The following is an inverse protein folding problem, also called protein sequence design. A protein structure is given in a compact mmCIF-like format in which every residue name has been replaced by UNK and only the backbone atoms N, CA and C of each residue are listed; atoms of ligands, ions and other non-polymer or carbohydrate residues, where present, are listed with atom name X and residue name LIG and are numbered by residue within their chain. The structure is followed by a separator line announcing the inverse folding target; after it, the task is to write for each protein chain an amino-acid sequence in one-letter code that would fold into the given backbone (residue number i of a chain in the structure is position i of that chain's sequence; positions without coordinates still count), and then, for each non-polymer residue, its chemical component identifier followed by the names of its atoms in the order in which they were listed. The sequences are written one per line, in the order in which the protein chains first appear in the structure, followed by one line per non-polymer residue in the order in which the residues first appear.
data_IF_591429984808
#
_entry.id   IF_591429984808
#
_cell.length_a   1.000
_cell.length_b   1.000
_cell.length_c   1.000
_cell.angle_alpha   90.00
_cell.angle_beta   90.00
_cell.angle_gamma   90.00
#
_symmetry.space_group_name_H-M   'P 1'
#
loop_
_entity.id
_entity.type
_entity.pdbx_description
1 polymer ?
#
# COMPACT_ATOMS: atom_id res chain seq x y z
N UNK A 1 -5.43 -9.24 8.58
CA UNK A 1 -4.37 -10.19 8.05
C UNK A 1 -3.57 -9.49 6.94
N UNK A 2 -4.28 -9.50 5.24
CA UNK A 2 -3.50 -9.62 4.60
C UNK A 2 -2.34 -8.01 4.48
N UNK A 3 -2.64 -6.85 5.09
CA UNK A 3 -1.57 -5.73 5.05
C UNK A 3 -1.00 -6.05 6.19
N UNK A 4 -1.31 -6.61 7.14
CA UNK A 4 -0.47 -7.03 8.32
C UNK A 4 0.83 -8.30 7.48
N UNK A 5 0.39 -9.04 7.09
CA UNK A 5 1.17 -9.92 6.17
C UNK A 5 2.34 -9.11 5.64
N UNK A 6 1.74 -8.36 5.04
CA UNK A 6 3.08 -7.49 3.93
C UNK A 6 3.68 -6.60 5.25
N UNK A 7 3.18 -6.17 6.21
CA UNK A 7 4.18 -5.45 6.88
C UNK A 7 5.31 -6.26 7.78
N UNK A 8 4.54 -7.66 8.03
CA UNK A 8 5.73 -8.78 8.10
C UNK A 8 6.53 -9.11 7.73
N UNK A 9 6.49 -9.40 6.33
CA UNK A 9 7.24 -9.78 5.01
C UNK A 9 8.85 -9.21 5.46
N UNK A 10 9.72 -10.07 5.82
CA UNK A 10 11.32 -9.20 5.40
C UNK A 10 11.93 -8.62 4.19
N UNK A 11 11.23 -9.18 3.16
CA UNK A 11 11.53 -8.40 1.77
C UNK A 11 10.54 -7.08 2.09
N UNK A 12 9.29 -7.66 1.54
CA UNK A 12 8.28 -6.43 1.39
C UNK A 12 8.47 -5.45 2.37
N UNK A 13 8.69 -5.53 4.04
CA UNK A 13 9.06 -4.66 4.68
C UNK A 13 9.90 -3.18 4.42
N UNK A 14 10.63 -3.80 3.55
CA UNK A 14 12.09 -2.67 3.57
C UNK A 14 11.98 -1.63 2.73
N UNK A 15 10.57 -1.51 1.71
CA UNK A 15 10.36 -0.99 1.14
C UNK A 15 8.74 -0.31 1.13
N UNK A 16 7.74 -1.16 1.97
CA UNK A 16 6.47 -0.83 2.39
C UNK A 16 6.87 -0.09 3.70
N UNK A 17 5.43 0.55 4.13
CA UNK A 17 4.99 1.39 5.11
C UNK A 17 4.09 1.35 5.91
N UNK A 18 3.21 0.70 6.50
CA UNK A 18 1.41 0.39 6.85
C UNK A 18 1.31 2.04 7.74
N UNK A 19 0.80 2.31 8.00
CA UNK A 19 0.38 3.96 9.03
C UNK A 19 -1.33 3.48 8.99
N UNK A 20 -1.66 3.77 10.15
CA UNK A 20 -3.30 4.07 10.17
C UNK A 20 -3.49 5.82 9.77
N UNK A 21 -4.23 5.94 8.88
CA UNK A 21 -4.92 7.08 8.24
C UNK A 21 -5.76 7.77 9.23
N UNK A 22 -6.55 7.16 9.36
CA UNK A 22 -7.91 7.45 10.32
C UNK A 22 -8.75 6.43 10.91
N UNK A 23 -9.56 6.49 11.46
CA UNK A 23 -10.84 5.59 11.88
C UNK A 23 -12.36 6.11 11.62
N UNK A 24 -13.02 4.85 10.99
CA UNK A 24 -14.20 5.77 10.61
C UNK A 24 -15.20 5.94 11.37
N UNK A 25 -16.61 6.27 11.12
CA UNK A 25 -17.71 7.27 11.97
C UNK A 25 -17.98 5.66 12.89
N UNK A 26 -17.89 4.38 12.39
CA UNK A 26 -17.89 3.31 13.32
C UNK A 26 -16.99 2.71 13.94
N UNK A 27 -15.80 3.60 14.08
CA UNK A 27 -14.83 3.05 15.05
C UNK A 27 -13.50 2.23 14.38
N UNK A 28 -13.86 1.63 12.90
CA UNK A 28 -12.88 1.03 11.81
C UNK A 28 -11.30 1.55 11.63
N UNK A 29 -10.62 1.09 11.77
CA UNK A 29 -9.17 1.79 11.21
C UNK A 29 -9.25 1.40 9.94
N UNK A 30 -8.77 2.81 9.13
CA UNK A 30 -8.84 2.86 7.98
C UNK A 30 -7.15 3.27 7.96
N UNK A 31 -6.11 2.37 7.12
CA UNK A 31 -4.93 2.14 6.75
C UNK A 31 -4.56 2.76 5.69
N UNK A 32 -3.27 3.25 5.45
CA UNK A 32 -2.65 3.26 4.07
C UNK A 32 -1.56 2.44 4.18
N UNK A 33 -0.90 2.09 2.78
CA UNK A 33 0.17 1.66 2.53
C UNK A 33 1.42 2.45 1.67
N UNK A 34 2.06 2.83 2.23
CA UNK A 34 3.55 3.67 0.96
C UNK A 34 4.36 2.24 0.73
N UNK A 35 4.72 3.04 -0.47
CA UNK A 35 5.35 1.76 -1.54
C UNK A 35 6.34 2.53 -2.03
N UNK A 36 7.81 2.26 -1.92
CA UNK A 36 8.64 3.31 -2.28
C UNK A 36 9.92 2.72 -2.09
N UNK A 37 10.66 2.39 -3.18
CA UNK A 37 12.47 2.61 -2.58
C UNK A 37 12.68 3.08 -1.19
N UNK A 38 13.34 2.37 -0.62
CA UNK A 38 13.79 2.75 0.75
C UNK A 38 15.43 3.87 0.55
N UNK A 39 15.30 4.97 0.99
CA UNK A 39 15.99 6.26 0.78
C UNK A 39 17.00 6.36 1.27
N UNK A 40 18.51 6.80 0.46
CA UNK A 40 19.72 7.17 0.71
C UNK A 40 20.18 8.37 0.50
N UNK A 41 19.20 8.90 -0.18
CA UNK A 41 20.10 10.32 -0.63
C UNK A 41 18.70 11.51 -0.83
N UNK A 42 19.38 12.73 -0.96
CA UNK A 42 18.26 14.00 -0.96
C UNK A 42 17.64 13.87 -2.03
N UNK A 43 17.24 13.32 -3.36
CA UNK A 43 16.77 13.34 -4.35
C UNK A 43 15.57 12.40 -4.07
N UNK A 44 15.46 11.77 -3.45
CA UNK A 44 13.90 11.43 -2.69
C UNK A 44 13.13 12.51 -2.54
N UNK A 45 13.20 13.67 -2.38
CA UNK A 45 12.25 14.71 -2.78
C UNK A 45 11.59 14.80 -3.60
N UNK A 46 11.79 14.78 -4.86
CA UNK A 46 11.15 14.91 -6.25
C UNK A 46 10.53 13.68 -6.99
N UNK A 47 10.29 12.88 -6.17
CA UNK A 47 9.82 11.65 -6.28
C UNK A 47 8.08 11.57 -6.80
N UNK A 48 7.69 11.76 -7.73
CA UNK A 48 6.32 11.89 -8.03
C UNK A 48 5.63 10.80 -7.25
N UNK A 49 3.98 11.50 -6.62
CA UNK A 49 3.24 10.44 -5.74
C UNK A 49 2.19 10.44 -5.93
N UNK A 50 1.52 8.85 -6.38
CA UNK A 50 0.71 8.44 -6.52
C UNK A 50 -0.18 8.01 -5.82
N UNK A 51 -1.56 8.51 -5.68
CA UNK A 51 -2.65 8.41 -4.55
C UNK A 51 -3.64 7.19 -5.22
N UNK A 52 -3.38 5.99 -4.63
CA UNK A 52 -4.70 5.13 -5.39
C UNK A 52 -5.73 5.07 -3.90
N UNK A 53 -6.86 5.05 -4.34
CA UNK A 53 -7.97 4.58 -3.24
C UNK A 53 -8.93 3.64 -4.05
N UNK A 54 -9.87 2.91 -3.09
CA UNK A 54 -10.64 1.97 -3.80
C UNK A 54 -11.44 1.36 -2.98
N UNK A 55 -12.93 0.97 -2.85
CA UNK A 55 -14.31 0.77 -2.09
C UNK A 55 -14.85 1.96 -2.59
N UNK A 56 -15.23 3.44 -2.55
CA UNK A 56 -15.11 4.18 -1.78
C UNK A 56 -17.31 3.74 -1.79
N UNK A 57 -17.50 3.13 -2.78
CA UNK A 57 -18.94 2.86 -2.38
C UNK A 57 -18.76 1.45 -1.64
N UNK A 58 -19.37 1.11 -0.59
CA UNK A 58 -19.37 -0.26 0.00
C UNK A 58 -20.14 -1.32 -0.68
N UNK A 59 -20.37 -1.23 -1.58
CA UNK A 59 -21.36 -2.38 -2.59
C UNK A 59 -20.31 -2.68 -3.93
N UNK A 60 -19.06 -1.71 -4.15
CA UNK A 60 -18.00 -1.78 -5.06
C UNK A 60 -17.07 -2.61 -4.61
N UNK A 61 -17.40 -4.05 -3.99
CA UNK A 61 -16.56 -5.05 -3.68
C UNK A 61 -15.35 -5.42 -4.54
N UNK A 62 -15.90 -5.70 -5.86
CA UNK A 62 -14.21 -6.05 -6.80
C UNK A 62 -13.44 -4.89 -7.08
N UNK A 63 -13.44 -3.87 -6.44
CA UNK A 63 -12.46 -2.92 -6.06
C UNK A 63 -11.79 -2.82 -5.09
N UNK A 64 -11.65 -4.12 -4.06
CA UNK A 64 -10.83 -3.98 -3.14
C UNK A 64 -10.20 -5.38 -3.54
N UNK A 65 -10.19 -6.34 -4.31
CA UNK A 65 -9.62 -7.13 -5.29
C UNK A 65 -8.83 -6.68 -6.27
N UNK A 66 -9.08 -6.11 -6.86
CA UNK A 66 -8.26 -4.69 -7.48
C UNK A 66 -7.43 -4.36 -7.04
N UNK A 67 -7.48 -3.32 -5.61
CA UNK A 67 -6.41 -2.71 -5.11
C UNK A 67 -5.52 -4.01 -4.26
N UNK A 68 -6.05 -4.93 -4.19
CA UNK A 68 -5.27 -6.31 -3.72
C UNK A 68 -4.43 -6.86 -5.10
N UNK A 69 -5.09 -6.83 -5.92
CA UNK A 69 -3.73 -7.60 -7.30
C UNK A 69 -3.06 -6.13 -7.67
N UNK A 70 -3.18 -5.07 -7.36
CA UNK A 70 -2.32 -3.68 -7.55
C UNK A 70 -1.10 -3.67 -6.41
N UNK A 71 -1.60 -4.20 -4.93
CA UNK A 71 -0.40 -4.46 -3.69
C UNK A 71 0.89 -5.43 -4.42
N UNK A 72 -0.65 -6.86 -4.99
CA UNK A 72 0.29 -7.70 -4.92
C UNK A 72 1.45 -7.35 -6.10
N UNK A 73 1.07 -6.88 -7.18
CA UNK A 73 2.24 -6.73 -8.43
C UNK A 73 3.30 -5.61 -7.41
N UNK A 74 3.00 -4.63 -7.43
CA UNK A 74 3.86 -3.68 -6.87
C UNK A 74 4.85 -4.18 -5.92
N UNK A 75 4.40 -5.01 -5.20
CA UNK A 75 5.24 -5.84 -4.17
C UNK A 75 5.81 -7.14 -4.52
N UNK A 76 5.64 -7.40 -5.70
CA UNK A 76 5.85 -8.50 -6.48
C UNK A 76 7.28 -8.94 -7.04
N UNK A 77 8.40 -9.94 -7.46
CA UNK A 77 8.81 -9.99 -8.08
C UNK A 77 9.63 -9.69 -9.53
N UNK A 78 8.51 -9.68 -9.84
CA UNK A 78 8.69 -9.19 -11.87
C UNK A 78 9.25 -7.62 -11.70
N UNK A 79 10.18 -8.07 -13.24
CA UNK A 79 10.72 -6.83 -14.00
C UNK A 79 9.88 -5.90 -13.85
N UNK A 80 8.65 -5.74 -14.01
CA UNK A 80 8.11 -4.81 -13.97
C UNK A 80 7.82 -3.74 -13.46
N UNK A 81 7.59 -4.49 -11.71
CA UNK A 81 7.90 -4.24 -10.56
C UNK A 81 8.89 -3.55 -9.88
N UNK A 82 10.01 -4.08 -10.35
CA UNK A 82 11.10 -3.37 -9.43
C UNK A 82 11.72 -2.47 -10.22
#
# INVERSE_FOLDING_TARGET
EYLTRISSDPVKSRFTKLRLLCRTLAGNSVHYLTITAPNYNDEARKKKGIVLTARVHPGETPSSWMMKGIIDFLTGESNQAR
#
